data_IF_530589532983
#
_entry.id   IF_530589532983
#
_cell.length_a   1.000
_cell.length_b   1.000
_cell.length_c   1.000
_cell.angle_alpha   90.00
_cell.angle_beta   90.00
_cell.angle_gamma   90.00
#
_symmetry.space_group_name_H-M   'P 1'
#
loop_
_entity.id
_entity.type
_entity.pdbx_description
1 polymer ?
#
# COMPACT_ATOMS: atom_id res chain seq x y z
N UNK A 1 -11.17 -7.26 1.64
CA UNK A 1 -10.33 -6.08 1.86
C UNK A 1 -9.38 -5.83 1.11
N UNK A 2 -8.98 -4.47 0.36
CA UNK A 2 -8.05 -3.96 -0.35
C UNK A 2 -6.91 -3.70 0.57
N UNK A 3 -5.32 -4.02 0.06
CA UNK A 3 -4.03 -3.66 -0.07
C UNK A 3 -3.75 -2.50 -0.65
N UNK A 4 -3.48 -1.51 -0.15
CA UNK A 4 -3.22 0.07 -0.65
C UNK A 4 -1.53 -0.36 -0.59
N UNK A 5 -0.98 0.05 -2.33
CA UNK A 5 0.13 0.53 -2.21
C UNK A 5 0.38 1.60 -1.90
N UNK A 6 2.02 1.63 -1.32
CA UNK A 6 2.56 3.45 -0.58
C UNK A 6 1.36 4.25 -0.96
N UNK A 7 2.26 4.12 -2.41
CA UNK A 7 1.59 5.84 -3.27
C UNK A 7 0.24 5.90 -3.12
N UNK A 8 -0.68 5.12 -3.37
CA UNK A 8 -1.94 4.74 -3.58
C UNK A 8 -2.44 5.01 -1.99
N UNK A 9 -1.73 4.71 -0.81
CA UNK A 9 -2.22 5.13 0.54
C UNK A 9 -1.93 6.76 0.41
N UNK A 10 -0.49 7.13 0.08
CA UNK A 10 -0.52 8.62 -0.36
C UNK A 10 -1.39 9.70 -0.66
N UNK A 11 -1.83 9.18 -2.19
CA UNK A 11 -2.71 9.84 -2.71
C UNK A 11 -3.90 9.58 -2.43
N UNK A 12 -4.76 8.49 -1.70
CA UNK A 12 -5.43 8.63 -1.05
C UNK A 12 -6.20 9.65 0.02
N UNK A 13 -4.83 9.85 0.92
CA UNK A 13 -5.01 10.45 1.72
C UNK A 13 -4.45 11.77 1.94
N UNK A 14 -4.01 12.37 1.01
CA UNK A 14 -3.26 13.71 0.73
C UNK A 14 -4.28 14.18 -0.33
N UNK A 15 -4.96 13.65 -0.86
CA UNK A 15 -6.35 13.88 -1.87
C UNK A 15 -5.66 14.59 -3.05
N UNK A 16 -4.63 13.80 -3.75
CA UNK A 16 -3.70 13.55 -4.68
C UNK A 16 -4.70 13.16 -5.76
N UNK A 17 -4.75 14.53 -7.10
CA UNK A 17 -4.94 13.96 -8.16
C UNK A 17 -5.04 12.98 -9.14
N UNK A 18 -3.74 12.31 -8.93
CA UNK A 18 -3.16 10.75 -9.38
C UNK A 18 -3.90 9.56 -9.30
N UNK A 19 -4.49 9.62 -7.93
CA UNK A 19 -5.98 8.82 -7.40
C UNK A 19 -7.15 9.31 -8.53
N UNK A 20 -7.13 8.87 -9.51
CA UNK A 20 -9.19 8.68 -10.11
C UNK A 20 -10.07 8.76 -9.39
N UNK A 21 -10.92 9.50 -9.55
CA UNK A 21 -12.37 10.07 -8.90
C UNK A 21 -12.87 8.62 -8.89
N UNK A 22 -13.08 7.64 -9.27
CA UNK A 22 -13.49 6.65 -9.54
C UNK A 22 -13.07 5.66 -8.52
N UNK A 23 -11.47 5.17 -8.37
CA UNK A 23 -11.11 4.76 -7.58
C UNK A 23 -10.78 5.23 -6.23
N UNK A 24 -10.84 6.46 -5.85
CA UNK A 24 -10.98 7.24 -4.44
C UNK A 24 -12.18 6.67 -3.85
N UNK A 25 -13.44 6.67 -4.74
CA UNK A 25 -14.79 6.65 -4.69
C UNK A 25 -15.00 4.90 -3.88
N UNK A 26 -14.09 4.12 -4.86
CA UNK A 26 -14.53 2.66 -4.09
C UNK A 26 -13.66 2.77 -2.89
N UNK A 27 -12.39 3.08 -2.96
CA UNK A 27 -11.56 3.08 -1.79
C UNK A 27 -12.29 3.69 -0.48
N UNK A 28 -13.00 4.54 -0.75
CA UNK A 28 -14.01 5.17 0.04
C UNK A 28 -14.70 4.40 1.22
N UNK A 29 -15.14 4.16 0.14
CA UNK A 29 -16.44 2.37 0.56
C UNK A 29 -16.04 1.71 1.07
N UNK A 30 -14.97 1.16 0.58
CA UNK A 30 -14.39 0.11 1.19
C UNK A 30 -13.68 0.74 2.88
N UNK A 31 -12.95 1.85 3.02
CA UNK A 31 -12.56 2.28 4.19
C UNK A 31 -14.02 2.58 5.03
N UNK A 32 -14.87 3.17 4.75
CA UNK A 32 -16.15 3.39 5.73
C UNK A 32 -16.50 1.77 6.53
N UNK A 33 -16.01 0.51 5.63
CA UNK A 33 -16.86 -0.71 5.79
C UNK A 33 -15.25 -1.36 6.76
N UNK A 34 -14.43 -0.66 7.08
CA UNK A 34 -13.10 -1.45 7.53
C UNK A 34 -12.29 -2.08 6.75
N UNK A 35 -12.29 -2.21 5.39
CA UNK A 35 -11.75 -3.00 4.58
C UNK A 35 -10.73 -2.80 3.47
N UNK A 36 -10.00 -1.36 4.42
CA UNK A 36 -8.64 -0.93 3.60
C UNK A 36 -7.49 -1.23 4.98
N UNK A 37 -6.52 -2.06 3.87
CA UNK A 37 -5.28 -2.47 4.64
C UNK A 37 -3.89 -1.82 4.11
N UNK A 38 -2.68 -1.31 5.03
CA UNK A 38 -1.43 -1.09 4.47
C UNK A 38 -0.36 -1.90 5.00
N UNK A 39 0.31 -2.06 4.71
CA UNK A 39 1.42 -3.01 4.68
C UNK A 39 2.48 -2.22 6.08
N UNK A 40 3.06 -2.85 6.76
CA UNK A 40 4.34 -2.02 7.44
C UNK A 40 5.20 -1.70 6.53
N UNK A 41 5.52 -1.91 5.91
CA UNK A 41 6.42 -1.64 4.87
C UNK A 41 6.27 -0.46 3.87
N UNK A 42 4.98 -0.03 3.77
CA UNK A 42 4.27 1.34 3.29
C UNK A 42 4.80 2.21 4.16
N UNK A 43 4.26 2.25 5.34
CA UNK A 43 4.50 2.85 6.67
C UNK A 43 6.54 3.47 6.40
N UNK A 44 7.33 2.07 6.34
CA UNK A 44 8.57 2.03 6.25
C UNK A 44 8.90 3.29 5.23
N UNK A 45 8.31 2.55 3.92
CA UNK A 45 8.89 3.14 3.16
C UNK A 45 8.29 4.86 3.08
N UNK A 46 7.19 5.61 3.77
CA UNK A 46 6.93 6.67 3.60
C UNK A 46 7.63 7.43 4.49
N UNK A 47 8.08 7.11 5.76
CA UNK A 47 8.96 7.41 6.68
C UNK A 47 10.51 7.97 5.84
N UNK A 48 10.69 6.99 5.01
CA UNK A 48 12.02 7.18 4.16
C UNK A 48 12.02 8.07 2.91
N UNK A 49 10.82 8.37 2.56
CA UNK A 49 10.37 8.96 1.47
C UNK A 49 10.23 10.59 1.87
N UNK A 50 9.80 10.91 3.34
CA UNK A 50 10.17 11.92 3.49
C UNK A 50 11.34 12.85 4.33
N UNK A 51 12.15 11.45 5.07
CA UNK A 51 13.52 11.53 4.92
C UNK A 51 14.45 12.19 4.34
N UNK A 52 14.17 11.50 3.12
CA UNK A 52 14.89 12.06 2.35
C UNK A 52 14.59 13.31 1.26
N UNK A 53 13.48 14.08 1.86
CA UNK A 53 12.95 14.81 1.00
C UNK A 53 12.42 14.70 -0.21
N UNK A 54 11.67 13.76 -0.75
CA UNK A 54 11.05 13.43 -1.54
C UNK A 54 9.39 13.93 -1.48
N UNK A 55 8.93 13.72 0.04
CA UNK A 55 7.26 14.00 0.18
C UNK A 55 8.03 14.97 1.72
N UNK A 56 6.69 15.71 2.04
CA UNK A 56 6.81 16.93 2.76
C UNK A 56 5.18 16.47 3.70
N UNK A 57 5.26 15.99 4.80
CA UNK A 57 4.38 15.67 5.44
C UNK A 57 3.61 16.58 6.74
N UNK A 58 2.41 17.30 6.91
CA UNK A 58 2.04 18.13 7.63
C UNK A 58 1.04 17.14 8.56
N UNK A 59 1.13 17.20 10.35
CA UNK A 59 1.80 18.68 10.63
C UNK A 59 3.50 17.92 11.21
N UNK A 60 3.66 17.05 10.90
CA UNK A 60 5.26 16.05 10.75
C UNK A 60 5.16 15.10 10.82
N UNK A 61 6.09 14.24 10.12
CA UNK A 61 5.67 12.79 9.69
C UNK A 61 5.15 11.88 10.87
N UNK A 62 5.96 12.06 12.65
CA UNK A 62 5.21 11.32 13.16
C UNK A 62 3.69 11.33 13.61
N UNK A 63 3.37 12.91 13.82
CA UNK A 63 2.09 12.90 14.07
C UNK A 63 1.08 12.58 13.03
N UNK A 64 1.22 12.54 11.59
CA UNK A 64 0.45 12.05 10.30
C UNK A 64 0.78 10.80 10.53
N UNK A 65 1.80 10.08 10.76
CA UNK A 65 1.39 8.37 10.76
C UNK A 65 1.04 8.26 12.02
N UNK A 66 0.41 8.67 12.99
CA UNK A 66 -0.41 8.39 14.09
C UNK A 66 -1.18 8.81 13.59
N UNK A 67 -2.40 9.70 12.96
CA UNK A 67 -2.92 9.70 12.37
C UNK A 67 -3.86 9.02 11.22
N UNK A 68 -2.21 8.69 10.19
CA UNK A 68 -2.84 7.45 9.31
C UNK A 68 -2.84 6.58 9.58
N UNK A 69 -2.56 5.91 10.64
CA UNK A 69 -2.58 4.54 10.74
C UNK A 69 -3.36 4.45 11.59
N UNK A 70 -4.40 4.98 12.55
CA UNK A 70 -5.51 5.18 12.94
C UNK A 70 -6.30 3.64 12.52
N UNK A 71 -6.95 2.73 13.83
CA UNK A 71 -7.81 1.96 13.32
C UNK A 71 -8.82 2.42 12.21
N UNK A 72 -9.43 3.30 12.39
CA UNK A 72 -10.84 3.64 11.53
C UNK A 72 -10.31 4.11 10.19
N UNK A 73 -9.01 4.06 10.06
CA UNK A 73 -8.52 4.65 8.74
C UNK A 73 -7.68 3.23 7.74
N UNK A 74 -7.26 2.57 8.52
CA UNK A 74 -6.75 1.43 7.80
C UNK A 74 -6.25 0.01 8.87
N UNK A 75 -6.22 -0.74 8.47
CA UNK A 75 -5.27 -2.04 8.98
C UNK A 75 -4.24 -2.19 8.63
N UNK A 76 -3.33 -1.99 10.10
CA UNK A 76 -2.09 -2.23 9.64
C UNK A 76 -1.44 -4.05 9.32
N UNK A 77 -1.11 -4.42 8.18
CA UNK A 77 -0.22 -5.60 8.52
C UNK A 77 0.94 -5.54 8.78
N UNK A 78 1.00 -6.37 9.79
CA UNK A 78 2.23 -6.09 10.65
C UNK A 78 3.42 -6.87 9.86
N UNK A 79 4.92 -6.70 10.39
CA UNK A 79 6.18 -7.34 9.95
C UNK A 79 6.05 -8.89 10.22
N UNK A 80 6.09 -9.45 9.29
CA UNK A 80 5.90 -10.92 9.79
C UNK A 80 7.13 -11.63 8.85
N UNK A 81 7.68 -12.79 9.43
CA UNK A 81 8.65 -13.74 8.62
C UNK A 81 8.24 -14.15 7.75
N UNK A 82 6.83 -14.73 7.49
CA UNK A 82 6.09 -14.77 6.00
C UNK A 82 6.14 -14.64 5.17
N UNK A 83 6.20 -13.06 5.68
CA UNK A 83 5.88 -12.01 4.33
C UNK A 83 7.20 -11.77 3.61
N UNK A 84 8.50 -12.32 4.54
CA UNK A 84 10.36 -12.23 4.56
C UNK A 84 10.55 -13.76 3.20
N UNK A 85 9.34 -14.40 3.27
CA UNK A 85 9.71 -15.78 2.75
C UNK A 85 8.87 -15.65 1.86
N UNK A 86 7.68 -15.19 1.50
CA UNK A 86 6.72 -15.23 0.73
C UNK A 86 7.46 -14.47 -0.44
N UNK A 87 8.17 -13.69 -0.82
CA UNK A 87 8.89 -13.22 -2.08
C UNK A 87 9.69 -14.37 -2.95
N UNK A 88 9.72 -15.32 -1.76
CA UNK A 88 10.41 -16.71 -2.79
C UNK A 88 9.48 -17.19 -3.82
N UNK A 89 8.32 -16.66 -3.66
CA UNK A 89 6.65 -16.96 -4.83
C UNK A 89 7.10 -16.61 -5.66
N UNK A 90 7.65 -15.17 -5.78
CA UNK A 90 7.67 -14.29 -6.91
C UNK A 90 8.60 -14.86 -7.82
N UNK A 91 8.32 -14.19 -9.03
CA UNK A 91 9.64 -14.71 -10.25
C UNK A 91 10.70 -14.10 -10.16
N UNK A 92 12.18 -14.49 -10.70
CA UNK A 92 13.52 -13.93 -10.30
C UNK A 92 13.23 -12.84 -11.54
N UNK A 93 12.13 -12.70 -12.53
CA UNK A 93 11.85 -11.13 -13.32
C UNK A 93 11.29 -10.56 -12.83
N UNK A 94 10.55 -10.72 -11.81
CA UNK A 94 10.05 -9.83 -11.06
C UNK A 94 10.48 -8.56 -10.10
N UNK A 95 10.22 -7.61 -10.14
CA UNK A 95 10.68 -6.37 -9.54
C UNK A 95 11.60 -6.48 -8.45
N UNK A 96 12.83 -5.75 -8.95
CA UNK A 96 13.73 -5.54 -7.54
C UNK A 96 13.96 -4.62 -6.71
N UNK A 97 13.09 -4.06 -6.32
CA UNK A 97 12.69 -2.82 -5.06
C UNK A 97 12.45 -3.91 -4.47
N UNK A 98 13.00 -3.81 -3.35
CA UNK A 98 12.83 -4.27 -1.77
C UNK A 98 11.10 -4.07 -1.07
N UNK A 99 10.56 -3.14 -1.55
CA UNK A 99 9.51 -2.42 -0.72
C UNK A 99 8.37 -2.97 -2.06
N UNK A 100 8.38 -3.12 -3.25
CA UNK A 100 7.34 -3.49 -4.20
C UNK A 100 6.99 -5.03 -4.28
N UNK A 101 8.24 -5.64 -3.63
CA UNK A 101 8.22 -7.20 -3.15
C UNK A 101 7.89 -7.38 -1.69
N UNK A 102 7.90 -6.95 -0.92
CA UNK A 102 7.53 -6.92 0.57
C UNK A 102 5.70 -6.63 0.49
N UNK A 103 5.08 -5.93 -0.49
CA UNK A 103 4.12 -5.47 -0.18
C UNK A 103 3.20 -6.32 -1.42
N UNK A 104 3.78 -6.54 -2.49
CA UNK A 104 2.92 -8.12 -3.44
C UNK A 104 3.21 -9.54 -2.60
N UNK A 105 4.15 -9.76 -1.93
CA UNK A 105 4.08 -10.72 -0.66
C UNK A 105 3.49 -10.46 0.48
N UNK A 106 2.61 -9.62 0.63
CA UNK A 106 1.97 -9.06 2.08
C UNK A 106 0.24 -9.23 1.29
N UNK A 107 0.02 -8.51 -0.04
CA UNK A 107 -0.94 -9.48 -0.99
C UNK A 107 -1.07 -10.51 -1.10
N UNK A 108 0.06 -11.09 -1.26
CA UNK A 108 -0.19 -12.88 -1.78
C UNK A 108 -0.55 -13.43 -0.19
N UNK A 109 -0.35 -13.33 0.49
CA UNK A 109 -0.20 -14.12 1.76
C UNK A 109 -1.33 -13.82 2.79
N UNK A 110 -1.93 -12.75 2.57
CA UNK A 110 -3.48 -12.00 3.17
C UNK A 110 -4.55 -12.34 2.06
N UNK A 111 -4.22 -12.45 1.31
CA UNK A 111 -5.45 -12.98 -0.01
C UNK A 111 -5.88 -11.52 -0.46
N UNK A 112 -5.70 -10.49 0.23
CA UNK A 112 -6.07 -9.10 -0.33
C UNK A 112 -5.82 -8.62 -1.76
N UNK A 113 -6.89 -8.13 -2.55
CA UNK A 113 -6.26 -7.57 -3.84
C UNK A 113 -5.18 -5.85 -3.34
N UNK A 114 -4.30 -6.30 -4.27
CA UNK A 114 -3.51 -4.64 -4.03
C UNK A 114 -3.78 -3.66 -5.10
N UNK A 115 -3.91 -2.30 -4.58
CA UNK A 115 -4.80 -1.36 -5.18
C UNK A 115 -2.89 -0.66 -5.47
N UNK A 116 -2.82 -0.65 -6.73
CA UNK A 116 -1.04 -0.06 -7.18
C UNK A 116 -1.57 0.66 -8.90
N UNK A 117 -0.55 1.60 -9.23
CA UNK A 117 -0.40 1.97 -10.26
C UNK A 117 1.40 1.63 -10.97
N UNK A 118 1.26 1.03 -9.92
CA UNK A 118 2.68 0.52 -11.00
C UNK A 118 2.29 -0.61 -12.04
N UNK A 119 2.82 -0.45 -13.18
CA UNK A 119 2.66 -0.93 -13.91
C UNK A 119 3.08 -2.68 -14.60
N UNK A 120 4.52 -2.60 -13.77
CA UNK A 120 5.22 -3.73 -13.41
C UNK A 120 5.27 -4.62 -12.50
N UNK A 121 4.22 -4.26 -11.68
CA UNK A 121 3.52 -5.04 -10.57
C UNK A 121 2.19 -5.43 -11.12
N UNK A 122 1.50 -5.11 -11.86
CA UNK A 122 0.52 -5.21 -12.50
C UNK A 122 0.55 -6.34 -13.85
N UNK A 123 1.26 -5.83 -14.64
CA UNK A 123 1.80 -6.75 -15.71
C UNK A 123 2.96 -8.06 -15.33
N UNK A 124 3.38 -8.11 -13.99
CA UNK A 124 3.72 -9.57 -13.42
C UNK A 124 2.69 -10.63 -13.46
N UNK A 125 1.23 -10.05 -12.97
CA UNK A 125 -0.02 -10.76 -12.88
C UNK A 125 0.29 -12.00 -11.54
N UNK A 126 1.26 -11.66 -10.60
CA UNK A 126 1.37 -12.22 -9.36
C UNK A 126 0.84 -11.88 -8.36
N UNK A 127 -0.11 -10.92 -8.29
CA UNK A 127 -1.14 -11.44 -7.13
C UNK A 127 -2.41 -10.36 -8.17
N UNK A 128 -3.71 -10.49 -7.05
CA UNK A 128 -5.00 -9.70 -7.41
C UNK A 128 -4.63 -8.47 -7.58
N UNK A 129 -4.89 -8.02 -8.77
CA UNK A 129 -5.23 -6.65 -8.37
C UNK A 129 -6.53 -5.89 -7.99
N UNK A 130 -6.45 -5.09 -7.09
CA UNK A 130 -7.97 -4.14 -7.00
C UNK A 130 -8.42 -3.19 -8.14
N UNK A 131 -9.64 -3.32 -8.53
CA UNK A 131 -10.17 -3.10 -9.66
C UNK A 131 -11.37 -2.21 -9.30
N UNK A 132 -11.38 -0.36 -9.58
CA UNK A 132 -12.56 0.22 -8.78
C UNK A 132 -13.91 -0.19 -9.73
N UNK A 133 -14.91 -0.64 -8.67
CA UNK A 133 -16.21 -0.64 -9.31
C UNK A 133 -16.58 1.09 -9.79
#
# INVERSE_FOLDING_TARGET
MVLLDTHIWLWWLLGDRRLGVRERTSIDQMAASGNVAVSWVSIWETEMLERKGRISLEPGIAEWLELATRPEVCTILPADVEVVLAQRRLPETFHSDPADRLIVATSLLSGYALSTHDQRIIEAGVCAIFQPD
#
